data_IF_010567753240
#
_entry.id   IF_010567753240
#
_cell.length_a   1.000
_cell.length_b   1.000
_cell.length_c   1.000
_cell.angle_alpha   90.00
_cell.angle_beta   90.00
_cell.angle_gamma   90.00
#
_symmetry.space_group_name_H-M   'P 1'
#
loop_
_entity.id
_entity.type
_entity.pdbx_description
1 polymer ?
#
# COMPACT_ATOMS: atom_id res chain seq x y z
N UNK A 1 13.43 14.60 9.50
CA UNK A 1 12.95 14.19 8.22
C UNK A 1 11.92 13.54 7.49
N UNK A 2 10.94 13.72 6.50
CA UNK A 2 9.82 13.36 6.24
C UNK A 2 10.09 12.09 5.51
N UNK A 3 9.09 11.18 6.60
CA UNK A 3 8.98 9.79 5.42
C UNK A 3 8.55 9.91 4.36
N UNK A 4 8.52 9.20 3.16
CA UNK A 4 7.96 9.26 1.75
C UNK A 4 7.01 8.21 2.18
N UNK A 5 5.98 8.47 1.06
CA UNK A 5 4.95 8.02 1.55
C UNK A 5 4.93 6.36 0.86
N UNK A 6 5.98 5.87 -0.74
CA UNK A 6 6.31 4.47 -0.72
C UNK A 6 6.86 4.14 0.51
N UNK A 7 7.56 4.47 1.27
CA UNK A 7 8.23 3.77 2.29
C UNK A 7 6.98 3.26 3.34
N UNK A 8 6.02 4.08 3.48
CA UNK A 8 4.85 3.79 4.84
C UNK A 8 3.96 2.94 4.03
N UNK A 9 4.00 2.97 2.45
CA UNK A 9 3.44 1.60 1.80
C UNK A 9 4.39 0.25 2.05
N UNK A 10 5.17 0.37 1.93
CA UNK A 10 6.11 -0.55 2.24
C UNK A 10 5.81 -1.34 3.25
N UNK A 11 5.62 -0.59 4.47
CA UNK A 11 5.81 -0.57 6.00
C UNK A 11 4.58 -1.54 6.22
N UNK A 12 3.14 -0.35 5.38
CA UNK A 12 1.98 -1.42 5.45
C UNK A 12 1.64 -3.08 5.24
N UNK A 13 2.30 -2.94 3.91
CA UNK A 13 2.18 -3.99 3.41
C UNK A 13 2.98 -5.11 4.28
N UNK A 14 4.01 -4.67 4.92
CA UNK A 14 5.08 -5.94 6.27
C UNK A 14 4.10 -5.75 7.86
N UNK A 15 3.72 -4.82 8.14
CA UNK A 15 3.33 -4.55 9.39
C UNK A 15 2.60 -5.82 9.82
N UNK A 16 1.28 -6.05 8.83
CA UNK A 16 0.14 -7.27 9.33
C UNK A 16 1.23 -8.27 9.63
N UNK A 17 1.63 -9.07 8.19
CA UNK A 17 2.71 -10.71 8.24
C UNK A 17 3.61 -10.65 9.51
N UNK A 18 4.04 -9.07 10.06
CA UNK A 18 4.60 -8.95 10.98
C UNK A 18 4.78 -9.85 12.32
N UNK A 19 3.42 -9.83 12.49
CA UNK A 19 2.65 -10.70 13.49
C UNK A 19 3.09 -11.40 14.02
N UNK A 20 3.24 -12.20 13.26
CA UNK A 20 3.73 -13.88 13.23
C UNK A 20 5.39 -13.72 13.64
N UNK A 21 5.86 -12.56 13.48
CA UNK A 21 7.05 -12.36 13.93
C UNK A 21 7.61 -11.92 15.51
N UNK A 22 6.21 -11.54 16.06
CA UNK A 22 6.47 -11.32 17.19
C UNK A 22 7.07 -9.48 17.59
N UNK A 23 7.00 -9.21 18.67
CA UNK A 23 7.91 -8.23 19.39
C UNK A 23 9.27 -7.45 18.11
N UNK A 24 9.87 -8.35 18.13
CA UNK A 24 11.36 -8.30 17.46
C UNK A 24 11.48 -7.92 16.00
N UNK A 25 10.76 -8.03 15.56
CA UNK A 25 9.83 -7.99 13.90
C UNK A 25 9.51 -6.73 13.73
N UNK A 26 8.15 -6.47 14.69
CA UNK A 26 7.76 -5.25 14.70
C UNK A 26 8.56 -3.70 14.80
N UNK A 27 9.18 -4.21 15.84
CA UNK A 27 10.43 -3.15 16.42
C UNK A 27 11.15 -2.58 15.13
N UNK A 28 11.54 -3.76 14.52
CA UNK A 28 12.82 -4.16 13.15
C UNK A 28 12.04 -2.82 12.47
N UNK A 29 10.90 -3.51 11.83
CA UNK A 29 9.85 -2.87 10.51
C UNK A 29 9.72 -1.43 11.01
N UNK A 30 9.48 -1.21 12.32
CA UNK A 30 9.09 0.13 12.43
C UNK A 30 10.07 1.45 12.25
N UNK A 31 11.25 0.69 13.08
CA UNK A 31 12.49 1.17 13.34
C UNK A 31 13.20 1.72 11.78
N UNK A 32 12.97 0.30 10.79
CA UNK A 32 13.64 0.24 9.45
C UNK A 32 13.04 1.47 8.08
N UNK A 33 11.55 1.25 8.28
CA UNK A 33 10.86 1.95 7.58
C UNK A 33 10.25 3.27 7.66
N UNK A 34 9.94 3.56 9.02
CA UNK A 34 9.22 4.94 10.06
C UNK A 34 10.10 5.52 10.51
N UNK A 35 11.65 5.01 11.00
CA UNK A 35 12.59 5.56 11.73
C UNK A 35 11.64 5.82 13.07
N UNK A 36 10.90 5.44 13.94
CA UNK A 36 10.39 5.03 14.80
C UNK A 36 10.67 4.28 15.70
N UNK A 37 11.33 4.34 17.13
CA UNK A 37 11.82 3.53 18.19
C UNK A 37 10.59 4.10 19.36
N UNK A 38 10.11 2.98 19.80
CA UNK A 38 9.55 3.32 21.30
C UNK A 38 10.22 1.87 21.87
N UNK A 39 10.22 2.80 23.26
CA UNK A 39 10.46 1.59 24.09
C UNK A 39 9.29 0.95 25.18
N UNK A 40 7.88 1.53 24.35
CA UNK A 40 6.66 0.69 25.06
C UNK A 40 6.55 -0.75 24.53
N UNK A 41 5.66 -1.31 25.26
CA UNK A 41 5.51 -2.86 25.17
C UNK A 41 4.46 -2.54 23.97
N UNK A 42 4.37 -3.41 22.74
CA UNK A 42 3.48 -3.43 21.56
C UNK A 42 2.26 -3.90 22.41
N UNK A 43 0.91 -3.20 21.39
CA UNK A 43 -0.49 -3.15 21.85
C UNK A 43 -0.82 -3.93 20.53
N UNK A 44 -0.31 -5.27 20.48
CA UNK A 44 -0.85 -5.91 19.56
C UNK A 44 -2.70 -6.07 18.69
N UNK A 45 -3.66 -6.36 20.29
CA UNK A 45 -4.91 -6.01 19.98
C UNK A 45 -5.11 -4.48 19.30
N UNK A 46 -5.07 -3.65 19.92
CA UNK A 46 -5.27 -2.27 19.32
C UNK A 46 -5.03 -1.92 18.43
N UNK A 47 -3.87 -2.66 18.05
CA UNK A 47 -3.00 -2.13 16.31
C UNK A 47 -3.59 -3.50 15.12
N UNK A 48 -4.41 -4.39 15.48
CA UNK A 48 -4.79 -5.43 14.35
C UNK A 48 -5.38 -4.29 13.86
N UNK A 49 -6.71 -3.80 14.13
CA UNK A 49 -7.84 -3.28 12.91
C UNK A 49 -7.07 -2.25 11.90
N UNK A 50 -6.29 -1.20 12.69
CA UNK A 50 -5.99 -0.18 11.66
C UNK A 50 -4.35 -0.98 10.59
N UNK A 51 -3.96 -2.10 11.23
CA UNK A 51 -3.19 -3.00 10.51
C UNK A 51 -3.76 -3.50 9.17
N UNK A 52 -4.95 -4.07 9.62
CA UNK A 52 -5.32 -5.02 8.44
C UNK A 52 -5.66 -3.90 7.57
N UNK A 53 -6.54 -2.83 7.54
CA UNK A 53 -6.77 -1.53 6.51
C UNK A 53 -5.57 -1.37 6.23
N UNK A 54 -4.63 -0.67 6.44
CA UNK A 54 -3.32 -0.54 6.19
C UNK A 54 -3.11 -1.39 5.52
N UNK A 55 -3.04 -3.00 5.59
CA UNK A 55 -2.10 -3.71 4.56
C UNK A 55 -3.16 -3.83 3.64
N UNK A 56 -4.67 -4.10 3.67
CA UNK A 56 -5.46 -3.74 2.54
C UNK A 56 -5.63 -2.48 1.26
N UNK A 57 -5.00 -1.53 1.79
CA UNK A 57 -4.77 0.03 1.50
C UNK A 57 -3.67 -0.48 0.66
N UNK A 58 -2.17 -0.85 1.39
CA UNK A 58 -1.06 -0.61 0.71
C UNK A 58 -1.06 -2.41 -0.20
N UNK A 59 -1.97 -3.01 -0.22
CA UNK A 59 -1.86 -4.16 -1.25
C UNK A 59 -2.71 -4.03 -2.61
N UNK A 60 -3.59 -2.54 -2.67
CA UNK A 60 -4.49 -2.59 -3.36
C UNK A 60 -3.15 -1.46 -4.25
N UNK A 61 -2.91 -0.72 -3.87
CA UNK A 61 -2.00 0.25 -4.34
C UNK A 61 -0.65 -0.25 -4.89
N UNK A 62 -0.36 -1.59 -4.62
CA UNK A 62 0.66 -2.91 -4.95
C UNK A 62 -0.36 -3.59 -6.47
N UNK A 63 -1.09 -3.87 -5.90
CA UNK A 63 -2.24 -4.14 -7.32
C UNK A 63 -2.09 -3.07 -8.53
N UNK A 64 -2.57 -1.51 -8.48
CA UNK A 64 -2.89 -0.82 -9.37
C UNK A 64 -1.39 -0.58 -10.10
N UNK A 65 0.06 -0.71 -9.01
CA UNK A 65 1.31 -0.25 -9.69
C UNK A 65 1.22 -1.62 -10.38
N UNK A 66 1.19 -2.83 -10.13
CA UNK A 66 1.47 -3.51 -11.04
C UNK A 66 0.35 -4.31 -12.02
N UNK A 67 -0.35 -3.26 -11.79
CA UNK A 67 -1.80 -3.70 -12.80
C UNK A 67 -1.53 -2.84 -14.06
N UNK A 68 -0.78 -1.64 -13.83
CA UNK A 68 -0.56 -0.72 -15.04
C UNK A 68 0.67 -0.89 -15.55
N UNK A 69 2.05 -1.50 -15.01
CA UNK A 69 3.14 -1.69 -15.22
C UNK A 69 2.82 -3.28 -16.36
N UNK A 70 2.13 -4.35 -15.84
CA UNK A 70 1.59 -5.46 -16.76
C UNK A 70 0.84 -5.32 -17.83
N UNK A 71 -0.22 -4.00 -17.57
CA UNK A 71 -1.38 -4.18 -18.85
C UNK A 71 -1.08 -4.23 -19.86
N UNK A 72 -0.06 -3.90 -20.70
CA UNK A 72 0.04 -4.52 -22.01
C UNK A 72 0.11 -6.01 -22.22
N UNK A 73 0.94 -6.50 -21.61
CA UNK A 73 0.93 -8.22 -21.54
C UNK A 73 -0.46 -9.07 -21.33
N UNK A 74 -1.49 -8.33 -20.99
CA UNK A 74 -2.83 -8.89 -20.25
C UNK A 74 -3.51 -8.54 -21.39
N UNK A 75 -3.42 -7.74 -22.12
CA UNK A 75 -4.36 -6.65 -22.84
C UNK A 75 -5.06 -7.93 -24.16
N UNK A 76 -5.65 -8.43 -24.10
CA UNK A 76 -6.11 -9.38 -25.26
C UNK A 76 -7.64 -8.44 -25.85
N UNK A 77 -7.29 -7.46 -26.62
CA UNK A 77 -7.91 -6.76 -28.02
C UNK A 77 -9.11 -7.38 -28.75
N UNK A 78 -9.65 -8.60 -27.69
CA UNK A 78 -10.84 -9.24 -27.97
C UNK A 78 -12.34 -8.78 -27.95
N UNK A 79 -12.75 -7.84 -27.23
CA UNK A 79 -13.47 -6.65 -27.17
C UNK A 79 -13.01 -4.83 -26.99
N UNK A 80 -13.27 -4.51 -28.34
CA UNK A 80 -12.37 -2.90 -28.22
C UNK A 80 -13.78 -2.25 -27.84
N UNK A 81 -14.73 -2.46 -28.15
CA UNK A 81 -15.69 -1.75 -28.25
C UNK A 81 -16.41 -1.44 -26.55
N UNK A 82 -16.13 -2.78 -25.51
CA UNK A 82 -16.01 -2.99 -23.74
C UNK A 82 -14.94 -2.07 -23.34
N UNK A 83 -13.85 -1.93 -24.13
CA UNK A 83 -12.38 -1.38 -22.75
C UNK A 83 -13.18 0.61 -23.40
N UNK A 84 -12.96 0.73 -22.05
CA UNK A 84 -12.51 1.90 -21.17
C UNK A 84 -11.46 2.41 -21.99
N UNK A 85 -11.36 3.48 -22.56
CA UNK A 85 -10.14 4.19 -23.32
C UNK A 85 -10.03 4.03 -24.97
N UNK A 86 -11.47 3.42 -25.38
CA UNK A 86 -11.13 3.09 -27.35
C UNK A 86 -10.67 2.05 -27.21
N UNK A 87 -10.11 1.63 -28.81
CA UNK A 87 -9.88 -0.04 -29.16
C UNK A 87 -8.61 0.29 -29.12
N UNK A 88 -7.95 0.89 -28.66
CA UNK A 88 -6.36 1.13 -28.77
C UNK A 88 -5.76 0.36 -27.72
N UNK A 89 -4.64 -0.03 -27.66
CA UNK A 89 -4.11 -0.38 -25.77
C UNK A 89 -3.66 1.02 -25.48
N UNK A 90 -2.80 1.75 -25.99
CA UNK A 90 -2.35 2.85 -25.88
C UNK A 90 -3.68 4.21 -24.96
N UNK A 91 -4.85 4.00 -25.69
CA UNK A 91 -5.67 5.05 -25.02
C UNK A 91 -6.48 3.95 -23.64
N UNK A 92 -6.77 2.84 -23.65
CA UNK A 92 -6.97 2.02 -22.51
C UNK A 92 -6.45 1.81 -21.54
N UNK A 93 -4.70 2.03 -21.66
CA UNK A 93 -3.96 2.04 -20.64
C UNK A 93 -4.01 3.78 -20.11
N UNK A 94 -3.93 4.61 -20.87
CA UNK A 94 -4.41 5.89 -20.48
C UNK A 94 -5.29 5.68 -19.44
N UNK A 95 -6.19 5.60 -19.99
CA UNK A 95 -7.38 5.66 -18.58
C UNK A 95 -7.30 4.87 -17.66
N UNK A 96 -6.79 3.76 -17.66
CA UNK A 96 -6.60 3.01 -16.31
C UNK A 96 -5.61 3.23 -15.32
N UNK A 97 -4.40 4.01 -15.96
CA UNK A 97 -3.19 4.76 -15.28
C UNK A 97 -3.82 5.39 -14.90
N UNK A 98 -4.80 6.55 -15.01
CA UNK A 98 -5.12 8.04 -14.63
C UNK A 98 -6.28 7.40 -13.50
N UNK A 99 -7.30 6.22 -13.55
CA UNK A 99 -8.08 6.24 -12.59
C UNK A 99 -6.88 5.35 -11.78
N UNK A 100 -5.57 4.62 -11.90
CA UNK A 100 -5.05 4.20 -10.71
C UNK A 100 -3.96 5.43 -9.82
N UNK A 101 -3.74 6.45 -10.96
CA UNK A 101 -2.95 7.72 -9.99
C UNK A 101 -4.16 8.80 -9.56
N UNK A 102 -5.15 8.17 -9.64
CA UNK A 102 -6.66 9.27 -8.62
C UNK A 102 -6.71 8.17 -7.72
N UNK A 103 -6.68 6.80 -7.72
CA UNK A 103 -6.56 6.00 -6.40
C UNK A 103 -5.43 6.19 -5.86
N UNK A 104 -4.44 6.46 -6.10
CA UNK A 104 -3.21 5.94 -5.17
C UNK A 104 -2.75 7.36 -4.59
N UNK A 105 -3.64 8.61 -4.92
CA UNK A 105 -3.15 9.56 -3.46
C UNK A 105 -4.26 9.92 -2.71
N UNK A 106 -5.41 9.18 -2.67
CA UNK A 106 -6.57 9.11 -1.09
C UNK A 106 -5.95 8.21 -0.51
N UNK A 107 -5.23 7.23 -1.11
CA UNK A 107 -4.42 5.75 -0.94
C UNK A 107 -3.05 6.34 -0.14
N UNK A 108 -2.07 7.08 0.13
CA UNK A 108 -1.37 7.29 0.35
C UNK A 108 -1.63 8.77 1.18
N UNK A 109 -2.26 9.19 1.30
CA UNK A 109 -3.36 10.22 3.01
C UNK A 109 -3.66 9.37 3.73
N UNK A 110 -4.36 8.65 3.21
CA UNK A 110 -4.52 7.58 4.55
C UNK A 110 -3.68 6.66 5.02
N UNK A 111 -3.25 6.44 4.55
CA UNK A 111 -1.60 5.52 4.89
C UNK A 111 -0.88 6.43 6.04
N UNK A 112 -0.82 8.01 5.87
CA UNK A 112 -0.06 8.60 6.57
C UNK A 112 -0.52 8.77 8.22
N UNK A 113 -1.66 8.92 8.62
CA UNK A 113 -2.33 8.63 9.87
C UNK A 113 -1.95 7.26 10.62
N UNK A 114 -2.69 6.32 9.65
CA UNK A 114 -2.08 4.53 10.02
C UNK A 114 -1.30 3.79 10.16
N UNK A 115 -0.26 4.35 9.25
CA UNK A 115 0.97 4.01 9.68
C UNK A 115 1.88 4.50 10.91
N UNK A 116 1.56 5.94 11.15
CA UNK A 116 2.04 6.76 12.13
C UNK A 116 0.93 6.20 13.71
N UNK A 117 -0.01 5.70 13.62
CA UNK A 117 -0.94 4.58 14.53
C UNK A 117 -0.43 3.62 14.67
N UNK A 118 0.29 2.82 13.99
CA UNK A 118 0.73 1.54 14.13
C UNK A 118 2.46 1.87 14.81
N UNK A 119 3.24 3.01 14.01
CA UNK A 119 4.47 3.29 15.28
C UNK A 119 3.84 3.18 16.43
N UNK A 120 3.24 4.06 17.03
CA UNK A 120 2.77 4.21 18.13
C UNK A 120 2.81 3.09 19.18
N UNK A 121 1.55 1.86 18.47
CA UNK A 121 0.85 1.28 18.92
C UNK A 121 2.28 -0.51 18.85
N UNK A 122 2.86 -0.40 18.10
CA UNK A 122 3.97 -1.36 17.67
C UNK A 122 5.24 -1.32 17.90
N UNK A 123 5.68 0.05 17.62
CA UNK A 123 7.40 0.30 17.84
C UNK A 123 7.78 0.02 19.13
#
# INVERSE_FOLDING_TARGET
>A
MTISDWKRAVYALLALPGYFGGAKVQRGLTRRWLGHESGSRPRYVAAFGPSAVAFLLALLLFYLVGRIATYGLFWTGSDPEGTWGGPTLAGAWIVHFLIAAGMAVPIFLALRPLTRLQARLLG
#
